data_IF_130089787463
#
_entry.id   IF_130089787463
#
_cell.length_a   1.000
_cell.length_b   1.000
_cell.length_c   1.000
_cell.angle_alpha   90.00
_cell.angle_beta   90.00
_cell.angle_gamma   90.00
#
_symmetry.space_group_name_H-M   'P 1'
#
loop_
_entity.id
_entity.type
_entity.pdbx_description
1 polymer ?
#
# COMPACT_ATOMS: atom_id res chain seq x y z
N UNK A 1 9.59 -34.54 -3.80
CA UNK A 1 10.97 -34.24 -4.23
C UNK A 1 11.47 -34.28 -2.12
N UNK A 2 12.68 -34.65 -2.20
CA UNK A 2 13.50 -34.30 -0.67
C UNK A 2 14.72 -33.67 -0.75
N UNK A 3 14.40 -31.87 -0.15
CA UNK A 3 16.08 -31.59 -0.43
C UNK A 3 16.37 -31.10 1.39
N UNK A 4 17.21 -31.84 1.67
CA UNK A 4 17.23 -31.97 3.08
C UNK A 4 16.26 -32.42 3.57
N UNK A 5 16.07 -32.20 4.92
CA UNK A 5 15.00 -32.54 5.39
C UNK A 5 13.72 -32.38 4.93
N UNK A 6 13.27 -31.62 4.23
CA UNK A 6 12.28 -31.51 4.29
C UNK A 6 11.21 -32.05 2.40
N UNK A 7 9.90 -31.73 2.24
CA UNK A 7 9.31 -32.88 1.35
C UNK A 7 9.06 -31.65 0.80
N UNK A 8 8.90 -31.81 -0.57
CA UNK A 8 8.40 -31.35 -1.43
C UNK A 8 7.29 -32.05 -2.62
N UNK A 9 5.99 -31.47 -2.61
CA UNK A 9 5.25 -31.86 -3.59
C UNK A 9 5.38 -30.80 -5.16
N UNK A 10 6.29 -31.94 -5.86
CA UNK A 10 6.54 -31.33 -7.47
C UNK A 10 5.56 -31.68 -8.55
N UNK A 11 4.89 -30.44 -8.79
CA UNK A 11 3.85 -30.73 -10.06
C UNK A 11 4.64 -30.54 -11.19
N UNK A 12 4.32 -30.82 -12.35
CA UNK A 12 5.23 -30.97 -14.09
C UNK A 12 4.28 -30.06 -14.54
N UNK A 13 4.14 -29.07 -15.25
CA UNK A 13 3.31 -28.61 -16.29
C UNK A 13 4.42 -27.98 -17.25
N UNK A 14 3.60 -28.95 -18.82
CA UNK A 14 4.38 -28.51 -19.87
C UNK A 14 4.25 -26.73 -19.87
N UNK A 15 5.74 -26.21 -20.60
CA UNK A 15 5.65 -25.02 -21.41
C UNK A 15 4.95 -24.61 -21.94
N UNK A 16 4.11 -24.09 -22.96
CA UNK A 16 4.16 -23.98 -24.11
C UNK A 16 5.07 -22.68 -24.96
N UNK A 17 5.52 -23.43 -26.03
CA UNK A 17 6.02 -22.51 -26.94
C UNK A 17 8.14 -23.04 -26.97
N UNK A 18 8.54 -22.54 -27.71
CA UNK A 18 10.04 -23.35 -27.71
C UNK A 18 11.20 -22.26 -27.03
N UNK A 19 10.63 -20.82 -26.69
CA UNK A 19 11.52 -19.34 -26.36
C UNK A 19 11.84 -19.40 -25.39
N UNK A 20 12.11 -20.92 -24.29
CA UNK A 20 12.04 -21.08 -22.94
C UNK A 20 13.94 -21.14 -22.90
N UNK A 21 14.72 -20.29 -23.37
CA UNK A 21 16.58 -21.02 -23.39
C UNK A 21 17.02 -20.69 -22.56
N UNK A 22 17.74 -21.20 -21.53
CA UNK A 22 19.11 -20.87 -20.91
C UNK A 22 20.56 -20.32 -21.80
N UNK A 23 20.97 -19.45 -21.66
CA UNK A 23 21.73 -18.55 -22.30
C UNK A 23 22.82 -17.98 -20.93
N UNK A 24 24.45 -18.70 -21.03
CA UNK A 24 25.63 -18.42 -20.51
C UNK A 24 26.20 -16.97 -21.44
N UNK A 25 26.48 -15.94 -21.16
CA UNK A 25 27.48 -14.99 -21.46
C UNK A 25 28.87 -15.18 -21.43
N UNK A 26 29.34 -15.42 -22.36
CA UNK A 26 31.16 -15.55 -22.29
C UNK A 26 31.36 -14.29 -23.16
N UNK A 27 32.20 -13.55 -22.35
CA UNK A 27 32.47 -12.09 -22.85
C UNK A 27 31.73 -11.64 -23.58
N UNK A 28 31.44 -10.69 -24.80
CA UNK A 28 30.89 -10.40 -25.57
C UNK A 28 29.88 -11.04 -26.16
N UNK A 29 29.52 -12.49 -25.98
CA UNK A 29 28.65 -13.20 -26.94
C UNK A 29 28.11 -13.99 -25.64
N UNK A 30 26.69 -14.07 -26.30
CA UNK A 30 25.83 -15.47 -25.10
C UNK A 30 25.56 -16.81 -26.31
N UNK A 31 25.65 -17.49 -25.98
CA UNK A 31 26.11 -19.09 -25.72
C UNK A 31 24.53 -20.08 -24.76
N UNK A 32 24.24 -20.70 -26.01
CA UNK A 32 22.84 -21.38 -25.84
C UNK A 32 23.25 -22.38 -25.03
N UNK A 33 23.11 -22.64 -24.06
CA UNK A 33 23.34 -24.04 -22.84
C UNK A 33 22.00 -24.96 -22.94
N UNK A 34 20.82 -24.58 -22.89
CA UNK A 34 19.72 -25.80 -22.71
C UNK A 34 18.76 -24.84 -23.17
N UNK A 35 16.96 -25.89 -23.34
CA UNK A 35 15.87 -25.12 -23.93
C UNK A 35 15.26 -26.08 -22.81
N UNK A 36 14.22 -25.05 -22.11
CA UNK A 36 13.12 -25.73 -21.19
C UNK A 36 12.11 -26.03 -21.62
N UNK A 37 11.59 -26.83 -21.37
CA UNK A 37 10.12 -27.68 -22.32
C UNK A 37 9.17 -27.52 -20.77
N UNK A 38 9.65 -27.67 -19.40
CA UNK A 38 8.56 -27.60 -18.74
C UNK A 38 9.21 -27.05 -17.50
N UNK A 39 7.83 -26.55 -16.46
CA UNK A 39 7.73 -25.83 -15.35
C UNK A 39 7.85 -26.71 -14.58
N UNK A 40 8.39 -26.61 -13.58
CA UNK A 40 8.09 -27.65 -12.24
C UNK A 40 8.20 -26.51 -10.80
N UNK A 41 6.67 -26.58 -10.54
CA UNK A 41 6.11 -25.82 -9.33
C UNK A 41 6.32 -26.72 -8.04
N UNK A 42 7.34 -26.41 -7.15
CA UNK A 42 7.55 -27.21 -5.62
C UNK A 42 6.35 -26.34 -4.87
N UNK A 43 5.65 -27.28 -3.94
CA UNK A 43 4.71 -27.08 -3.24
C UNK A 43 5.16 -27.48 -1.62
N UNK A 44 4.67 -26.91 -0.54
CA UNK A 44 5.07 -27.46 0.73
C UNK A 44 4.07 -28.45 0.76
N UNK A 45 4.70 -29.85 1.38
CA UNK A 45 3.54 -30.93 0.98
C UNK A 45 2.72 -31.27 2.41
N UNK A 46 2.91 -29.95 3.46
CA UNK A 46 1.65 -30.06 4.44
C UNK A 46 2.20 -28.64 5.62
N UNK A 47 0.71 -28.65 6.03
CA UNK A 47 0.91 -26.99 6.81
C UNK A 47 2.25 -27.12 7.63
N UNK A 48 2.37 -28.37 8.70
CA UNK A 48 3.65 -28.20 9.67
C UNK A 48 4.76 -27.53 8.77
N UNK A 49 4.89 -28.07 7.30
CA UNK A 49 6.25 -28.10 7.01
C UNK A 49 7.23 -26.97 7.11
N UNK A 50 8.49 -26.61 6.90
CA UNK A 50 9.10 -25.47 7.17
C UNK A 50 9.02 -24.45 6.05
N UNK A 51 8.96 -24.90 5.04
CA UNK A 51 8.49 -23.63 4.17
C UNK A 51 7.15 -23.34 4.35
N UNK A 52 6.24 -24.04 4.76
CA UNK A 52 4.78 -23.64 4.80
C UNK A 52 4.54 -22.58 6.01
N UNK A 53 5.21 -23.17 7.09
CA UNK A 53 5.17 -21.82 7.68
C UNK A 53 6.01 -20.43 7.66
N UNK A 54 7.07 -20.53 6.88
CA UNK A 54 7.66 -19.46 6.64
C UNK A 54 6.88 -18.77 5.85
N UNK A 55 6.24 -19.37 4.60
CA UNK A 55 5.71 -18.40 3.57
C UNK A 55 4.28 -18.00 4.68
N UNK A 56 3.71 -18.42 5.39
CA UNK A 56 2.59 -18.09 6.32
C UNK A 56 3.49 -16.99 7.07
N UNK A 57 4.34 -17.32 7.57
CA UNK A 57 4.67 -15.66 8.34
C UNK A 57 5.06 -14.69 7.59
N UNK A 58 5.29 -14.65 6.65
CA UNK A 58 6.00 -13.80 5.68
C UNK A 58 4.62 -12.92 5.03
N UNK A 59 3.39 -13.78 4.64
CA UNK A 59 2.55 -13.33 4.22
C UNK A 59 1.76 -12.43 5.68
N UNK A 60 1.79 -13.12 6.56
CA UNK A 60 1.10 -12.36 8.00
C UNK A 60 1.77 -10.90 8.36
N UNK A 61 3.25 -11.01 7.83
CA UNK A 61 4.12 -9.74 8.44
C UNK A 61 3.26 -8.71 7.33
N UNK A 62 3.43 -8.46 6.23
CA UNK A 62 2.72 -7.87 5.01
C UNK A 62 1.52 -7.56 5.52
N UNK A 63 0.50 -8.46 5.97
CA UNK A 63 -0.94 -7.85 5.89
C UNK A 63 -1.53 -7.33 6.86
N UNK A 64 -0.41 -7.08 7.73
CA UNK A 64 -0.78 -5.98 8.91
C UNK A 64 -1.42 -4.52 8.04
N UNK A 65 -2.68 -4.20 8.40
CA UNK A 65 -3.19 -3.27 7.30
C UNK A 65 -3.42 -2.66 8.53
N UNK A 66 -2.51 -1.62 8.50
CA UNK A 66 -2.73 0.02 9.24
C UNK A 66 -4.16 0.24 8.93
N UNK A 67 -5.31 -0.07 9.89
CA UNK A 67 -6.53 0.35 9.84
C UNK A 67 -6.68 1.77 10.51
N UNK A 68 -5.60 2.93 9.49
CA UNK A 68 -5.27 4.03 10.37
C UNK A 68 -6.76 4.72 9.99
N UNK A 69 -6.95 5.02 11.24
CA UNK A 69 -8.43 5.75 11.26
C UNK A 69 -8.19 6.90 11.02
N UNK A 70 -8.20 7.50 10.22
CA UNK A 70 -7.92 9.41 9.60
C UNK A 70 -9.16 9.55 10.08
N UNK A 71 -8.77 10.58 11.71
CA UNK A 71 -9.54 11.13 12.10
C UNK A 71 -9.58 12.53 11.62
N UNK A 72 -10.28 13.05 10.49
CA UNK A 72 -11.10 14.08 10.04
C UNK A 72 -11.37 15.17 11.04
N UNK A 73 -10.41 15.63 11.42
CA UNK A 73 -10.79 17.20 12.79
C UNK A 73 -11.72 17.95 12.79
N UNK A 74 -12.14 18.03 11.17
CA UNK A 74 -13.01 18.74 10.53
C UNK A 74 -13.52 18.54 8.86
N UNK A 75 -14.93 18.48 9.32
CA UNK A 75 -15.66 18.31 7.62
C UNK A 75 -16.00 19.49 7.84
N UNK A 76 -15.97 20.01 6.89
CA UNK A 76 -16.73 21.50 6.47
C UNK A 76 -16.11 22.97 6.92
N UNK A 77 -16.90 23.76 6.32
CA UNK A 77 -16.14 25.28 6.73
C UNK A 77 -16.80 25.36 8.06
N UNK A 78 -15.70 26.19 9.19
CA UNK A 78 -15.66 26.61 10.51
C UNK A 78 -16.56 27.41 10.60
N UNK A 79 -18.13 27.53 11.32
CA UNK A 79 -19.09 28.92 11.70
C UNK A 79 -18.51 29.55 12.09
N UNK A 80 -17.41 29.18 12.97
CA UNK A 80 -16.71 30.24 13.87
C UNK A 80 -15.96 30.81 13.47
N UNK A 81 -15.13 30.40 12.30
CA UNK A 81 -14.20 31.38 11.66
C UNK A 81 -14.39 32.62 11.28
N UNK A 82 -15.15 33.03 11.19
CA UNK A 82 -15.45 34.47 10.96
C UNK A 82 -16.32 35.60 12.01
N UNK A 83 -16.56 34.68 13.31
CA UNK A 83 -17.08 35.07 14.70
C UNK A 83 -15.92 36.64 14.77
N UNK A 84 -14.92 36.76 15.13
CA UNK A 84 -14.07 37.82 15.39
C UNK A 84 -14.06 38.78 14.22
N UNK A 85 -14.31 38.84 13.34
CA UNK A 85 -14.69 40.19 12.27
C UNK A 85 -15.95 40.35 11.78
N UNK A 86 -17.33 39.77 12.30
CA UNK A 86 -18.64 39.81 12.58
C UNK A 86 -18.65 41.21 13.76
N UNK A 87 -17.92 40.70 14.80
CA UNK A 87 -18.30 40.49 16.26
C UNK A 87 -17.40 41.93 16.10
N UNK A 88 -16.51 42.95 15.39
CA UNK A 88 -16.24 43.54 15.50
C UNK A 88 -16.80 44.93 14.33
N UNK A 89 -16.90 44.33 13.57
CA UNK A 89 -17.92 44.91 12.28
C UNK A 89 -19.57 45.65 12.98
N UNK A 90 -20.11 44.82 13.63
CA UNK A 90 -21.09 45.36 14.66
C UNK A 90 -20.84 46.42 15.75
N UNK A 91 -19.77 46.18 16.53
CA UNK A 91 -19.14 47.11 17.66
C UNK A 91 -18.79 48.42 16.82
N UNK A 92 -18.15 48.74 15.66
CA UNK A 92 -18.13 49.75 15.06
C UNK A 92 -19.19 50.25 14.23
N UNK A 93 -20.19 49.27 14.04
CA UNK A 93 -21.56 50.10 13.24
C UNK A 93 -22.40 50.40 14.92
N UNK A 94 -22.63 50.01 15.43
CA UNK A 94 -22.87 50.62 17.03
C UNK A 94 -22.19 51.76 17.26
N UNK A 95 -20.93 51.92 17.47
CA UNK A 95 -19.73 53.22 17.33
C UNK A 95 -20.47 54.33 16.86
N UNK A 96 -20.53 53.92 15.30
CA UNK A 96 -21.07 55.09 14.16
C UNK A 96 -22.45 55.33 14.69
N UNK A 97 -23.26 54.33 15.33
CA UNK A 97 -24.76 54.90 15.51
C UNK A 97 -24.87 55.90 16.42
N UNK A 98 -23.99 55.93 17.82
CA UNK A 98 -23.88 56.45 18.64
C UNK A 98 -23.49 58.03 18.54
N UNK A 99 -22.56 57.69 17.53
CA UNK A 99 -21.78 59.10 17.30
C UNK A 99 -22.76 59.66 16.62
N UNK A 100 -23.80 59.63 15.69
CA UNK A 100 -24.74 59.95 14.74
C UNK A 100 -25.29 60.35 15.84
N UNK A 101 -26.51 59.71 16.37
CA UNK A 101 -27.17 59.83 17.85
C UNK A 101 -27.02 61.03 18.41
N UNK A 102 -25.70 61.23 19.08
CA UNK A 102 -25.58 62.17 19.88
C UNK A 102 -25.00 63.23 18.89
N UNK A 103 -24.86 63.45 18.23
CA UNK A 103 -24.80 64.72 17.05
C UNK A 103 -26.07 65.47 16.78
N UNK A 104 -27.28 64.44 16.72
CA UNK A 104 -28.40 65.05 16.97
C UNK A 104 -29.71 65.23 18.16
N UNK A 105 -28.49 65.98 18.88
CA UNK A 105 -29.00 66.78 20.06
C UNK A 105 -28.49 67.85 20.28
#
# INVERSE_FOLDING_TARGET
>A
LHLGSEVFDVYKQPLQGDHNHLFIRQGTGLQGQAVFRTKLTFRPHSTESFTHRKMTLSLADRSQKTSGIKVLSQVGFDPDQNRYEKIKKEEEKLRASLRRESKQK
#
